data_IF_841571275403
#
_entry.id   IF_841571275403
#
_cell.length_a   1.000
_cell.length_b   1.000
_cell.length_c   1.000
_cell.angle_alpha   90.00
_cell.angle_beta   90.00
_cell.angle_gamma   90.00
#
_symmetry.space_group_name_H-M   'P 1'
#
loop_
_entity.id
_entity.type
_entity.pdbx_description
1 polymer ?
#
# COMPACT_ATOMS: atom_id res chain seq x y z
N UNK A 1 -14.89 8.03 20.89
CA UNK A 1 -13.90 7.86 19.72
C UNK A 1 -14.39 7.41 18.19
N UNK A 2 -13.69 8.47 17.38
CA UNK A 2 -14.67 8.20 15.69
C UNK A 2 -13.95 7.19 15.17
N UNK A 3 -14.98 6.04 14.24
CA UNK A 3 -14.28 5.15 13.51
C UNK A 3 -13.21 5.78 12.72
N UNK A 4 -12.86 6.49 11.78
CA UNK A 4 -11.98 6.91 11.54
C UNK A 4 -10.40 6.72 12.44
N UNK A 5 -10.59 7.41 13.71
CA UNK A 5 -9.60 7.65 14.55
C UNK A 5 -9.16 6.07 14.91
N UNK A 6 -9.84 5.17 15.56
CA UNK A 6 -8.98 3.72 15.21
C UNK A 6 -9.08 2.60 13.97
N UNK A 7 -9.33 3.52 12.98
CA UNK A 7 -8.79 2.78 11.59
C UNK A 7 -7.61 2.94 11.70
N UNK A 8 -7.18 4.66 11.64
CA UNK A 8 -5.74 5.21 11.71
C UNK A 8 -4.87 4.45 12.92
N UNK A 9 -5.32 3.95 14.08
CA UNK A 9 -4.24 3.12 15.28
C UNK A 9 -4.07 1.56 14.63
N UNK A 10 -5.22 1.34 14.14
CA UNK A 10 -5.25 -0.21 13.64
C UNK A 10 -4.18 -0.38 12.21
N UNK A 11 -4.00 0.52 11.54
CA UNK A 11 -3.15 0.53 10.39
C UNK A 11 -2.03 0.86 10.98
N UNK A 12 -1.64 2.42 11.47
CA UNK A 12 -0.67 2.28 11.63
C UNK A 12 0.30 1.98 12.76
N UNK A 13 -0.25 1.68 13.73
CA UNK A 13 -0.06 0.46 15.32
C UNK A 13 -0.34 -0.58 15.37
N UNK A 14 -0.92 -1.24 15.34
CA UNK A 14 -1.86 -2.40 15.80
C UNK A 14 -1.43 -3.70 14.56
N UNK A 15 -1.93 -3.40 13.32
CA UNK A 15 -1.61 -4.46 12.65
C UNK A 15 0.09 -4.70 12.27
N UNK A 16 1.03 -3.35 12.12
CA UNK A 16 2.34 -3.47 11.61
C UNK A 16 3.09 -4.78 12.91
N UNK A 17 2.30 -3.99 13.78
CA UNK A 17 3.30 -5.00 15.28
C UNK A 17 2.55 -6.58 15.41
N UNK A 18 1.53 -6.77 14.67
CA UNK A 18 1.17 -8.08 14.34
C UNK A 18 2.00 -8.79 13.27
N UNK A 19 2.21 -8.08 12.69
CA UNK A 19 2.97 -8.25 11.14
C UNK A 19 4.28 -8.65 11.69
N UNK A 20 4.86 -7.59 12.22
CA UNK A 20 6.24 -8.00 12.99
C UNK A 20 6.52 -8.90 14.03
N UNK A 21 5.42 -9.17 14.78
CA UNK A 21 5.39 -10.42 15.88
C UNK A 21 5.34 -12.03 15.03
N UNK A 22 4.53 -11.68 13.89
CA UNK A 22 4.36 -12.82 13.58
C UNK A 22 5.83 -13.52 12.76
N UNK A 23 6.22 -12.51 12.02
CA UNK A 23 7.80 -12.23 11.53
C UNK A 23 9.00 -12.65 12.65
N UNK A 24 8.61 -12.25 13.85
CA UNK A 24 9.56 -12.70 15.05
C UNK A 24 9.33 -13.92 15.60
N UNK A 25 8.30 -14.41 15.46
CA UNK A 25 7.78 -15.87 16.03
C UNK A 25 7.90 -16.98 14.70
N UNK A 26 7.93 -16.53 13.61
CA UNK A 26 8.36 -17.34 12.46
C UNK A 26 6.61 -17.81 11.80
N UNK A 27 5.91 -17.11 12.44
CA UNK A 27 4.49 -17.37 12.13
C UNK A 27 3.96 -16.66 11.57
N UNK A 28 3.41 -17.64 10.32
CA UNK A 28 3.30 -17.22 8.97
C UNK A 28 1.78 -16.61 9.21
N UNK A 29 0.85 -17.58 9.96
CA UNK A 29 -0.63 -17.31 9.99
C UNK A 29 -0.91 -15.64 10.84
N UNK A 30 -0.09 -15.13 11.94
CA UNK A 30 -0.19 -14.10 11.97
C UNK A 30 0.09 -13.33 11.39
N UNK A 31 1.04 -13.03 10.03
CA UNK A 31 1.45 -12.90 8.99
C UNK A 31 0.52 -11.97 8.15
N UNK A 32 -0.13 -13.51 7.73
CA UNK A 32 -1.52 -13.44 6.60
C UNK A 32 -2.34 -12.90 7.64
N UNK A 33 -2.85 -12.79 8.70
CA UNK A 33 -3.68 -12.44 9.90
C UNK A 33 -3.52 -10.80 9.60
N UNK A 34 -2.43 -10.33 9.54
CA UNK A 34 -2.32 -9.22 9.50
C UNK A 34 -2.54 -8.31 8.12
N UNK A 35 -2.08 -8.67 7.21
CA UNK A 35 -2.57 -8.57 5.37
C UNK A 35 -3.98 -8.63 5.32
N UNK A 36 -4.93 -10.07 5.79
CA UNK A 36 -6.21 -9.36 6.19
C UNK A 36 -6.85 -8.78 6.57
N UNK A 37 -6.06 -8.45 7.29
CA UNK A 37 -6.91 -6.96 8.06
C UNK A 37 -6.90 -5.90 7.43
N UNK A 38 -6.06 -5.60 6.58
CA UNK A 38 -5.67 -4.21 5.80
C UNK A 38 -6.38 -4.35 4.65
N UNK A 39 -6.88 -6.02 3.96
CA UNK A 39 -7.61 -5.78 3.16
C UNK A 39 -9.22 -6.04 3.40
N UNK A 40 -9.15 -5.73 4.81
CA UNK A 40 -11.00 -5.55 5.30
C UNK A 40 -10.90 -3.96 5.73
N UNK A 41 -9.88 -3.15 5.79
CA UNK A 41 -10.13 -1.87 6.45
C UNK A 41 -10.46 -1.10 4.80
N UNK A 42 -10.90 0.22 5.09
CA UNK A 42 -11.29 1.10 3.91
C UNK A 42 -10.00 1.23 3.57
N UNK A 43 -9.82 1.83 2.40
CA UNK A 43 -8.47 3.01 1.88
C UNK A 43 -8.77 4.04 3.21
N UNK A 44 -7.19 4.35 3.18
CA UNK A 44 -6.68 5.73 3.73
C UNK A 44 -7.39 7.34 2.87
N UNK A 45 -8.19 7.75 3.32
CA UNK A 45 -8.54 9.11 2.96
C UNK A 45 -7.79 9.83 2.76
N UNK A 46 -6.34 10.44 2.08
CA UNK A 46 -5.53 11.44 1.95
C UNK A 46 -5.08 11.56 0.45
N UNK A 47 -4.28 13.08 0.41
CA UNK A 47 -4.62 13.87 -1.10
C UNK A 47 -3.52 12.79 -2.02
N UNK A 48 -2.90 11.92 -1.60
CA UNK A 48 -2.12 11.31 -2.86
C UNK A 48 -2.60 9.59 -3.15
N UNK A 49 -3.88 9.29 -2.23
CA UNK A 49 -5.19 8.24 -2.49
C UNK A 49 -5.80 8.77 -3.37
N UNK A 50 -6.23 10.00 -3.38
CA UNK A 50 -7.28 10.78 -4.15
C UNK A 50 -6.46 11.21 -5.43
N UNK A 51 -4.94 11.46 -5.81
CA UNK A 51 -4.38 11.68 -6.79
C UNK A 51 -4.42 10.14 -7.57
N UNK A 52 -3.86 8.91 -7.21
CA UNK A 52 -3.75 7.62 -7.36
C UNK A 52 -5.69 7.71 -7.77
N UNK A 53 -6.41 8.16 -7.56
CA UNK A 53 -7.87 7.72 -8.16
C UNK A 53 -7.90 8.30 -9.50
N UNK A 54 -7.51 9.94 -9.04
CA UNK A 54 -7.43 10.84 -10.58
C UNK A 54 -7.11 10.32 -11.79
N UNK A 55 -5.80 9.18 -11.28
CA UNK A 55 -4.99 8.88 -12.45
C UNK A 55 -5.70 7.25 -12.86
N UNK A 56 -7.21 7.33 -12.45
CA UNK A 56 -7.74 5.77 -12.87
C UNK A 56 -7.42 4.64 -12.18
N UNK A 57 -6.86 4.71 -11.21
CA UNK A 57 -6.34 3.48 -10.44
C UNK A 57 -7.22 3.24 -8.80
N UNK A 58 -7.72 1.84 -9.14
CA UNK A 58 -8.64 1.31 -8.64
C UNK A 58 -8.03 1.59 -6.60
N UNK A 59 -8.78 1.84 -5.47
CA UNK A 59 -8.10 1.31 -4.64
C UNK A 59 -9.28 1.10 -3.10
N UNK A 60 -9.68 -0.48 -3.06
CA UNK A 60 -10.47 -0.91 -2.55
C UNK A 60 -10.46 -0.89 -0.87
N UNK A 61 -9.00 -1.31 -0.60
CA UNK A 61 -8.84 -1.59 0.69
C UNK A 61 -7.72 -0.70 1.49
N UNK A 62 -7.43 -0.72 2.77
CA UNK A 62 -6.05 -0.39 2.90
C UNK A 62 -4.94 -0.69 3.05
N UNK A 63 -4.94 -1.93 2.74
CA UNK A 63 -3.94 -3.03 1.87
C UNK A 63 -3.52 -2.01 0.29
N UNK A 64 -4.06 -1.82 -0.63
CA UNK A 64 -3.99 -0.79 -1.74
C UNK A 64 -3.36 0.55 -1.45
N UNK A 65 -3.78 0.96 -0.07
CA UNK A 65 -3.70 2.88 0.21
C UNK A 65 -2.27 2.45 0.61
N UNK A 66 -1.91 1.56 1.32
CA UNK A 66 -0.79 1.07 1.77
C UNK A 66 0.71 0.77 0.82
N UNK A 67 0.12 0.00 0.06
CA UNK A 67 0.91 -0.04 -1.53
C UNK A 67 1.30 1.04 -2.32
N UNK A 68 0.29 1.64 -1.96
CA UNK A 68 0.58 2.93 -3.33
C UNK A 68 1.12 3.60 -2.62
N UNK A 69 1.18 4.07 -1.15
CA UNK A 69 1.86 5.29 -0.41
C UNK A 69 3.47 4.66 -0.12
N UNK A 70 3.73 3.52 -0.13
CA UNK A 70 5.07 2.68 0.15
C UNK A 70 5.93 3.25 -1.22
N UNK A 71 4.87 2.51 -2.39
CA UNK A 71 5.33 2.61 -4.10
C UNK A 71 5.83 4.12 -4.30
N UNK A 72 4.84 5.28 -3.98
CA UNK A 72 5.01 5.95 -4.24
C UNK A 72 6.41 6.73 -3.09
N UNK A 73 6.60 6.57 -2.02
CA UNK A 73 7.26 7.20 -1.13
C UNK A 73 9.15 6.42 -1.44
N UNK A 74 9.02 5.60 -1.70
CA UNK A 74 10.31 4.29 -2.03
C UNK A 74 10.56 4.54 -3.49
N UNK A 75 9.80 4.93 -4.07
CA UNK A 75 10.15 5.05 -5.92
C UNK A 75 9.59 6.08 -6.24
N UNK A 76 8.55 6.28 -6.53
CA UNK A 76 8.29 7.82 -7.34
C UNK A 76 9.13 9.24 -7.18
N UNK A 77 8.62 9.60 -5.58
CA UNK A 77 9.66 10.62 -5.30
C UNK A 77 11.07 10.94 -5.31
N UNK A 78 11.68 9.11 -5.75
CA UNK A 78 12.87 9.05 -5.62
C UNK A 78 13.42 9.19 -6.75
N UNK A 79 12.41 9.10 -7.59
CA UNK A 79 12.95 9.02 -9.33
C UNK A 79 13.58 7.52 -9.67
N UNK A 80 13.30 6.58 -9.02
CA UNK A 80 14.01 4.91 -9.03
C UNK A 80 12.91 4.39 -10.20
N UNK A 81 12.09 4.87 -11.21
CA UNK A 81 11.41 4.15 -11.71
C UNK A 81 12.12 2.83 -12.57
N UNK A 82 12.91 3.02 -12.91
CA UNK A 82 13.68 2.02 -13.85
C UNK A 82 14.06 0.65 -12.55
N UNK A 83 13.84 1.29 -11.65
CA UNK A 83 14.01 -0.32 -10.09
C UNK A 83 12.48 -0.55 -9.71
N UNK A 84 11.40 0.02 -10.55
CA UNK A 84 10.29 -0.02 -10.24
C UNK A 84 9.49 -1.01 -10.85
N UNK A 85 8.63 -2.16 -10.87
CA UNK A 85 8.17 -3.10 -11.49
C UNK A 85 7.54 -2.24 -12.59
N UNK A 86 6.46 -1.55 -11.89
CA UNK A 86 5.37 -0.59 -12.58
C UNK A 86 6.03 0.61 -13.34
N UNK A 87 7.06 1.07 -13.46
CA UNK A 87 7.73 2.04 -13.98
C UNK A 87 8.61 1.43 -15.24
N UNK A 88 9.03 0.31 -15.46
CA UNK A 88 9.79 -0.82 -16.32
C UNK A 88 8.53 -0.90 -17.02
N UNK A 89 7.42 -1.32 -16.48
CA UNK A 89 6.96 -1.95 -17.66
C UNK A 89 5.91 -0.81 -18.49
N UNK A 90 5.80 0.22 -17.61
CA UNK A 90 5.39 1.96 -18.63
C UNK A 90 6.63 1.95 -19.53
N UNK A 91 7.58 2.23 -19.22
CA UNK A 91 8.43 2.36 -20.57
C UNK A 91 8.24 1.24 -21.65
N UNK A 92 8.55 -0.12 -21.47
CA UNK A 92 8.27 -0.95 -22.16
C UNK A 92 7.02 -0.81 -23.28
N UNK A 93 5.66 -0.76 -22.56
CA UNK A 93 4.52 0.14 -23.26
C UNK A 93 4.85 1.40 -24.28
N UNK A 94 5.42 2.25 -23.73
CA UNK A 94 5.61 3.72 -24.74
C UNK A 94 6.89 3.09 -26.15
N UNK A 95 7.96 2.41 -25.75
CA UNK A 95 8.68 1.75 -26.69
C UNK A 95 7.98 1.34 -27.50
N UNK A 96 7.12 0.28 -27.13
CA UNK A 96 6.48 -0.60 -28.34
C UNK A 96 5.58 0.20 -29.30
N UNK A 97 5.12 1.40 -29.15
CA UNK A 97 4.15 2.04 -29.73
C UNK A 97 5.03 3.34 -30.92
N UNK A 98 6.22 3.28 -30.84
CA UNK A 98 7.23 4.00 -31.86
C UNK A 98 7.75 3.11 -32.59
#
# INVERSE_FOLDING_TARGET
MGKTSINSILINAVIPMLFVYGKHTENENLKDRAIQFLEKLAPENNNIIKSWKRLGISVSSSFDSQALLEQKSAYCDKVKCLKCGIGIEIFKNQLVKN
#
